data_IF_637177324144
#
_entry.id   IF_637177324144
#
_cell.length_a   1.000
_cell.length_b   1.000
_cell.length_c   1.000
_cell.angle_alpha   90.00
_cell.angle_beta   90.00
_cell.angle_gamma   90.00
#
_symmetry.space_group_name_H-M   'P 1'
#
loop_
_entity.id
_entity.type
_entity.pdbx_description
1 polymer ?
#
# COMPACT_ATOMS: atom_id res chain seq x y z
N UNK A 1 -9.49 19.80 41.48
CA UNK A 1 -8.43 19.45 41.62
C UNK A 1 -7.88 18.03 40.90
N UNK A 2 -7.93 17.73 39.44
CA UNK A 2 -8.01 16.38 38.96
C UNK A 2 -6.72 17.02 37.99
N UNK A 3 -5.62 15.86 38.42
CA UNK A 3 -4.52 15.95 37.54
C UNK A 3 -4.38 15.37 36.06
N UNK A 4 -4.07 16.03 34.90
CA UNK A 4 -3.93 15.89 33.54
C UNK A 4 -2.73 14.99 33.15
N UNK A 5 -3.38 14.02 33.18
CA UNK A 5 -2.13 12.94 32.40
C UNK A 5 -2.11 13.48 30.96
N UNK A 6 -1.21 13.96 30.94
CA UNK A 6 -0.31 14.15 29.42
C UNK A 6 -0.13 12.86 28.78
N UNK A 7 -0.69 12.11 27.62
CA UNK A 7 0.06 11.57 26.95
C UNK A 7 0.81 12.24 25.92
N UNK A 8 2.20 11.88 26.35
CA UNK A 8 3.13 12.55 24.95
C UNK A 8 2.91 11.13 24.01
N UNK A 9 2.68 11.89 22.24
CA UNK A 9 2.59 10.64 21.15
C UNK A 9 3.90 9.91 21.23
N UNK A 10 3.71 8.32 20.68
CA UNK A 10 4.79 7.84 20.64
C UNK A 10 5.47 8.35 18.95
N UNK A 11 7.00 8.19 18.82
CA UNK A 11 7.94 8.16 17.80
C UNK A 11 6.91 7.66 16.58
N UNK A 12 6.82 8.28 15.44
CA UNK A 12 6.55 7.74 14.09
C UNK A 12 7.91 7.00 13.87
N UNK A 13 7.35 5.52 13.20
CA UNK A 13 8.24 4.65 12.43
C UNK A 13 8.23 3.16 13.32
N UNK A 14 7.63 1.82 13.27
CA UNK A 14 7.53 0.53 12.69
C UNK A 14 6.52 -0.30 12.42
N UNK A 15 5.73 0.03 11.43
CA UNK A 15 4.92 -0.50 10.90
C UNK A 15 4.58 -1.89 10.67
N UNK A 16 6.38 -2.65 10.23
CA UNK A 16 6.58 -4.09 10.12
C UNK A 16 6.54 -5.15 11.51
N UNK A 17 6.66 -4.36 13.00
CA UNK A 17 7.22 -4.87 13.88
C UNK A 17 5.19 -5.51 14.94
N UNK A 18 4.66 -5.86 14.30
CA UNK A 18 3.57 -5.93 14.99
C UNK A 18 3.18 -7.58 14.16
N UNK A 19 3.36 -8.19 13.68
CA UNK A 19 3.66 -9.87 13.42
C UNK A 19 4.14 -11.16 13.81
N UNK A 20 4.96 -10.69 15.21
CA UNK A 20 5.75 -11.36 15.90
C UNK A 20 5.03 -11.55 17.35
N UNK A 21 3.71 -11.85 17.47
CA UNK A 21 3.44 -12.29 19.22
C UNK A 21 2.13 -13.20 18.99
N UNK A 22 2.23 -14.27 18.06
CA UNK A 22 1.52 -15.50 17.81
C UNK A 22 1.89 -17.09 18.58
N UNK A 23 2.47 -16.54 19.80
CA UNK A 23 3.08 -18.22 20.33
C UNK A 23 2.17 -18.89 21.54
N UNK A 24 1.40 -19.69 20.42
CA UNK A 24 1.27 -21.43 21.51
C UNK A 24 0.80 -20.96 22.98
N UNK A 25 -0.24 -21.30 23.19
CA UNK A 25 -0.72 -21.99 24.49
C UNK A 25 -2.07 -23.23 23.93
N UNK A 26 -1.57 -24.39 24.13
CA UNK A 26 -2.41 -25.60 24.15
C UNK A 26 -3.18 -25.76 25.40
N UNK A 27 -4.38 -26.07 25.85
CA UNK A 27 -5.17 -26.07 26.91
C UNK A 27 -6.14 -27.32 26.79
N UNK A 28 -5.88 -28.56 26.85
CA UNK A 28 -7.65 -29.49 26.38
C UNK A 28 -8.54 -29.30 27.57
N UNK A 29 -9.61 -30.33 27.34
CA UNK A 29 -10.71 -30.12 28.11
C UNK A 29 -12.06 -29.56 28.50
N UNK A 30 -13.29 -29.76 27.96
CA UNK A 30 -13.55 -30.84 27.66
C UNK A 30 -15.13 -31.18 28.11
N UNK A 31 -16.22 -31.56 27.26
CA UNK A 31 -17.67 -31.98 27.89
C UNK A 31 -18.76 -31.60 28.21
N UNK A 32 -19.75 -31.89 27.55
CA UNK A 32 -20.88 -31.06 28.91
C UNK A 32 -21.95 -31.00 27.53
N UNK A 33 -23.03 -31.86 26.81
CA UNK A 33 -24.22 -31.25 26.46
C UNK A 33 -25.53 -30.70 27.16
N UNK A 34 -26.36 -31.28 26.49
CA UNK A 34 -27.90 -30.51 26.93
C UNK A 34 -28.16 -29.20 26.77
N UNK A 35 -29.39 -28.28 25.88
CA UNK A 35 -30.17 -29.11 25.73
C UNK A 35 -31.13 -27.61 25.34
N UNK A 36 -32.30 -28.28 24.29
CA UNK A 36 -33.35 -27.48 24.31
C UNK A 36 -34.13 -26.85 24.91
N UNK A 37 -34.87 -25.36 23.74
CA UNK A 37 -36.31 -24.44 24.52
C UNK A 37 -36.22 -23.29 24.00
N UNK A 38 -36.43 -23.13 22.81
CA UNK A 38 -38.07 -22.43 22.44
C UNK A 38 -38.50 -21.12 23.38
N UNK A 39 -38.59 -19.92 22.72
CA UNK A 39 -39.33 -19.29 22.77
C UNK A 39 -39.77 -18.28 22.32
N UNK A 40 -40.74 -17.99 20.91
CA UNK A 40 -40.63 -16.42 19.81
C UNK A 40 -41.24 -15.70 20.93
N UNK A 41 -41.36 -14.42 21.08
CA UNK A 41 -41.99 -13.48 21.52
C UNK A 41 -42.72 -12.58 20.18
N UNK A 42 -43.45 -12.83 19.80
CA UNK A 42 -44.55 -12.21 18.92
C UNK A 42 -44.86 -10.49 20.06
N UNK A 43 -44.47 -9.81 19.43
CA UNK A 43 -45.18 -7.97 19.31
C UNK A 43 -46.13 -7.71 18.40
N UNK A 44 -47.09 -7.78 18.54
CA UNK A 44 -48.19 -7.17 17.82
C UNK A 44 -48.94 -5.76 18.59
N UNK A 45 -48.83 -5.00 17.93
CA UNK A 45 -49.90 -3.55 18.07
C UNK A 45 -48.98 -1.97 17.63
N UNK A 46 -49.79 -1.95 16.32
CA UNK A 46 -50.62 -0.39 16.02
C UNK A 46 -49.36 0.41 15.30
N UNK A 47 -49.71 0.46 13.87
CA UNK A 47 -49.70 1.34 12.98
C UNK A 47 -49.57 3.28 13.86
N UNK A 48 -49.00 3.71 13.39
CA UNK A 48 -49.31 5.48 13.43
C UNK A 48 -49.37 6.17 12.15
N UNK A 49 -49.96 6.54 11.95
CA UNK A 49 -49.89 7.24 10.50
C UNK A 49 -49.04 8.07 9.64
N UNK A 50 -48.55 7.85 8.66
CA UNK A 50 -47.78 8.55 7.82
C UNK A 50 -48.33 10.15 7.54
N UNK A 51 -47.59 10.66 7.83
CA UNK A 51 -47.31 12.30 7.80
C UNK A 51 -46.39 12.76 6.88
N UNK A 52 -45.78 12.45 5.43
CA UNK A 52 -44.84 12.81 4.79
C UNK A 52 -44.37 13.88 4.52
N UNK A 53 -43.10 14.89 5.80
CA UNK A 53 -42.61 15.36 5.06
C UNK A 53 -41.10 15.05 3.87
N UNK A 54 -42.17 15.31 2.56
CA UNK A 54 -40.84 15.46 1.79
C UNK A 54 -39.90 16.19 2.06
N UNK A 55 -38.63 16.07 2.77
CA UNK A 55 -37.33 16.85 2.79
C UNK A 55 -36.62 16.28 1.58
N UNK A 56 -36.93 17.37 0.87
CA UNK A 56 -35.57 16.91 -0.50
C UNK A 56 -34.60 17.02 0.08
N UNK A 57 -33.99 15.60 -0.26
CA UNK A 57 -32.77 15.55 -0.30
C UNK A 57 -31.87 16.04 -1.68
N UNK A 58 -31.74 17.31 -1.36
CA UNK A 58 -31.01 18.36 -1.88
C UNK A 58 -29.55 17.40 -2.19
N UNK A 59 -29.22 17.07 -2.18
CA UNK A 59 -27.57 16.20 -2.38
C UNK A 59 -26.54 17.55 -2.15
N UNK A 60 -25.77 17.76 -1.28
CA UNK A 60 -24.48 18.18 -0.92
C UNK A 60 -23.52 17.45 -1.92
N UNK A 61 -23.56 18.10 -3.07
CA UNK A 61 -22.29 17.73 -4.23
C UNK A 61 -21.10 18.22 -2.87
N UNK A 62 -20.16 17.43 -2.58
CA UNK A 62 -19.31 17.79 -2.17
C UNK A 62 -18.47 18.72 -2.46
N UNK A 63 -18.65 20.10 -1.47
CA UNK A 63 -17.72 21.38 -1.92
C UNK A 63 -16.16 20.94 -1.88
N UNK A 64 -15.90 21.21 -3.85
CA UNK A 64 -14.51 21.21 -3.89
C UNK A 64 -13.54 21.77 -2.76
N UNK A 65 -12.11 21.91 -2.37
CA UNK A 65 -11.47 22.42 -1.43
C UNK A 65 -11.34 23.39 -2.08
N UNK A 66 -11.39 25.07 -1.48
CA UNK A 66 -10.58 26.08 -1.82
C UNK A 66 -9.32 25.94 -2.57
N UNK A 67 -8.96 26.29 -3.73
CA UNK A 67 -8.05 25.99 -4.57
C UNK A 67 -7.19 26.23 -3.39
N UNK A 68 -6.82 27.53 -2.90
CA UNK A 68 -5.55 27.94 -1.99
C UNK A 68 -5.34 26.29 -0.73
N UNK A 69 -6.25 25.91 -0.22
CA UNK A 69 -6.31 24.93 0.50
C UNK A 69 -5.55 24.00 0.02
N UNK A 70 -6.06 23.12 -1.21
CA UNK A 70 -5.78 22.26 -1.74
C UNK A 70 -3.98 22.90 -2.22
N UNK A 71 -3.55 24.13 -2.75
CA UNK A 71 -2.03 24.28 -3.43
C UNK A 71 -1.65 24.29 -1.51
N UNK A 72 -1.91 24.40 -0.61
CA UNK A 72 -1.26 24.71 0.66
C UNK A 72 -0.79 23.26 0.94
N UNK A 73 -1.84 22.21 0.71
CA UNK A 73 -1.75 20.74 0.90
C UNK A 73 -0.47 20.09 0.58
N UNK A 74 -0.64 20.31 -1.23
CA UNK A 74 0.38 20.00 -1.79
C UNK A 74 1.69 20.34 -1.56
N UNK A 75 2.26 21.14 -0.83
CA UNK A 75 3.58 22.09 -0.67
C UNK A 75 4.24 20.62 -0.05
N UNK A 76 5.38 20.73 -1.26
CA UNK A 76 6.20 19.51 -1.07
C UNK A 76 6.56 18.39 -1.45
N UNK A 77 5.19 18.31 -2.21
CA UNK A 77 5.07 17.08 -3.16
C UNK A 77 5.81 17.32 -4.75
N UNK A 78 6.84 16.14 -5.06
CA UNK A 78 7.23 16.19 -6.65
C UNK A 78 6.19 16.88 -7.39
N UNK A 79 6.49 17.73 -8.38
CA UNK A 79 5.61 18.28 -9.58
C UNK A 79 4.79 17.14 -10.51
N UNK A 80 5.65 16.55 -10.83
CA UNK A 80 5.46 14.89 -11.21
C UNK A 80 4.06 14.10 -10.93
N UNK A 81 4.58 14.36 -9.65
CA UNK A 81 3.56 13.34 -8.76
C UNK A 81 1.76 14.64 -8.05
N UNK A 82 2.16 15.50 -8.41
CA UNK A 82 1.44 16.49 -7.94
C UNK A 82 -0.56 16.08 -8.17
N UNK A 83 -0.36 15.99 -9.62
CA UNK A 83 -1.44 15.41 -10.04
C UNK A 83 -2.41 14.11 -9.15
N UNK A 84 -1.80 13.22 -9.38
CA UNK A 84 -2.07 12.21 -8.90
C UNK A 84 -2.10 12.76 -7.48
N UNK A 85 -1.69 13.13 -6.76
CA UNK A 85 -1.96 13.36 -5.16
C UNK A 85 -2.85 14.06 -4.55
N UNK A 86 -3.52 15.43 -5.63
CA UNK A 86 -4.51 16.28 -5.69
C UNK A 86 -5.52 15.38 -6.25
N UNK A 87 -5.58 14.28 -6.65
CA UNK A 87 -7.04 13.42 -7.07
C UNK A 87 -7.06 13.04 -5.40
N UNK A 88 -6.06 12.36 -5.03
CA UNK A 88 -6.20 11.61 -3.88
C UNK A 88 -7.16 12.79 -2.29
N UNK A 89 -6.26 13.51 -2.71
CA UNK A 89 -6.60 14.73 -1.61
C UNK A 89 -8.22 15.03 -1.96
N UNK A 90 -9.40 15.28 -3.27
CA UNK A 90 -10.09 15.22 -3.36
C UNK A 90 -11.12 13.81 -3.18
N UNK A 91 -10.53 12.88 -3.57
CA UNK A 91 -11.44 11.36 -2.76
C UNK A 91 -11.29 11.45 -1.19
N UNK A 92 -10.13 11.93 -0.81
CA UNK A 92 -10.48 12.12 0.87
C UNK A 92 -11.04 12.98 1.43
N UNK A 93 -11.78 14.06 1.12
CA UNK A 93 -13.08 15.00 0.63
C UNK A 93 -13.71 14.83 0.97
N UNK A 94 -14.03 13.77 -0.25
CA UNK A 94 -15.36 13.23 -0.60
C UNK A 94 -15.52 11.62 0.43
N UNK A 95 -14.80 10.77 0.77
CA UNK A 95 -14.62 9.93 1.86
C UNK A 95 -15.14 10.76 3.76
N UNK A 96 -14.91 12.13 3.91
CA UNK A 96 -14.86 12.56 4.92
C UNK A 96 -16.62 13.12 4.88
N UNK A 97 -16.92 13.18 3.71
CA UNK A 97 -18.04 13.99 3.48
C UNK A 97 -19.57 13.14 3.08
N UNK A 98 -19.11 11.89 2.51
CA UNK A 98 -19.78 10.43 2.52
C UNK A 98 -19.73 9.63 3.63
N UNK A 99 -18.91 9.51 4.29
CA UNK A 99 -19.02 9.04 5.71
C UNK A 99 -18.22 7.25 5.40
N UNK A 100 -17.68 7.52 4.00
CA UNK A 100 -17.52 5.55 3.62
C UNK A 100 -16.09 6.02 2.98
N UNK A 101 -15.48 4.57 3.21
CA UNK A 101 -13.95 4.74 2.71
C UNK A 101 -13.75 4.64 1.16
N UNK A 102 -13.39 5.39 0.81
CA UNK A 102 -13.52 5.03 -0.76
C UNK A 102 -11.62 4.46 -1.45
N UNK A 103 -11.61 4.28 -2.48
CA UNK A 103 -10.65 3.78 -2.85
C UNK A 103 -10.28 4.51 -4.02
N UNK A 104 -8.92 5.09 -4.16
CA UNK A 104 -8.06 5.80 -5.16
C UNK A 104 -7.96 4.58 -6.15
N UNK A 105 -6.81 4.98 -7.24
CA UNK A 105 -6.45 3.94 -8.50
C UNK A 105 -4.85 3.35 -8.06
N UNK A 106 -4.39 2.41 -8.89
CA UNK A 106 -3.33 2.49 -8.25
C UNK A 106 -2.09 3.01 -8.31
N UNK A 107 -1.48 3.46 -7.72
CA UNK A 107 -0.20 4.52 -7.76
C UNK A 107 1.32 3.99 -7.16
N UNK A 108 1.60 4.41 -7.64
CA UNK A 108 3.36 4.36 -7.17
C UNK A 108 3.90 4.63 -5.85
N UNK A 109 4.57 4.02 -5.99
CA UNK A 109 5.29 4.11 -4.03
C UNK A 109 5.59 5.61 -3.63
N UNK A 110 6.15 6.22 -4.76
CA UNK A 110 6.68 6.97 -4.30
C UNK A 110 5.59 8.28 -4.42
N UNK A 111 4.38 7.78 -5.19
CA UNK A 111 2.94 8.76 -5.12
C UNK A 111 2.37 8.26 -3.62
N UNK A 112 2.14 7.14 -3.47
CA UNK A 112 1.76 6.83 -2.19
C UNK A 112 2.57 7.22 -1.10
N UNK A 113 3.42 7.35 -1.16
CA UNK A 113 4.33 7.99 0.29
C UNK A 113 3.84 9.44 0.07
N UNK A 114 3.75 10.47 -1.01
CA UNK A 114 3.48 11.60 -0.78
C UNK A 114 2.18 11.79 -0.40
N UNK A 115 1.14 11.44 -0.96
CA UNK A 115 -0.17 11.15 -0.96
C UNK A 115 -0.30 11.21 1.00
N UNK A 116 0.19 9.79 1.19
CA UNK A 116 -0.03 9.68 2.70
C UNK A 116 0.49 10.57 3.59
N UNK A 117 1.75 11.39 2.88
CA UNK A 117 1.93 12.77 3.86
C UNK A 117 1.01 13.67 3.53
N UNK A 118 0.41 13.70 2.17
CA UNK A 118 -0.59 14.92 2.60
C UNK A 118 -1.42 14.66 3.41
N UNK A 119 -2.07 13.43 3.53
CA UNK A 119 -3.61 12.57 4.28
C UNK A 119 -3.00 13.33 5.66
N UNK A 120 -1.99 12.95 6.29
CA UNK A 120 -2.04 13.20 7.90
C UNK A 120 -1.59 14.41 8.33
N UNK A 121 -1.77 15.67 6.93
CA UNK A 121 -2.21 17.12 7.11
C UNK A 121 -3.59 17.57 7.47
N UNK A 122 -4.51 16.26 6.83
CA UNK A 122 -5.86 16.52 6.65
C UNK A 122 -6.57 16.51 8.09
N UNK A 123 -7.44 17.42 8.63
CA UNK A 123 -8.33 16.19 9.71
C UNK A 123 -9.14 15.89 9.68
N UNK A 124 -9.02 14.70 10.84
CA UNK A 124 -10.41 13.69 10.67
C UNK A 124 -10.44 12.69 9.59
N UNK A 125 -9.39 12.18 8.77
CA UNK A 125 -9.16 11.37 7.58
C UNK A 125 -7.53 10.52 7.87
N UNK A 126 -7.88 9.35 7.25
CA UNK A 126 -6.63 9.04 7.49
C UNK A 126 -6.85 7.99 5.92
N UNK A 127 -5.40 7.42 5.36
CA UNK A 127 -5.52 6.79 4.25
C UNK A 127 -4.37 5.37 4.54
N UNK A 128 -4.57 4.51 4.14
CA UNK A 128 -4.05 2.94 4.42
C UNK A 128 -3.89 2.43 2.66
N UNK A 129 -2.36 2.34 2.64
CA UNK A 129 -1.88 1.98 0.87
C UNK A 129 -2.17 0.22 1.45
N UNK A 130 -2.54 -0.11 0.26
CA UNK A 130 -2.72 -1.54 0.29
C UNK A 130 -2.76 -1.97 -1.38
N UNK A 131 -2.31 -2.97 -1.63
CA UNK A 131 -1.62 -3.56 -3.05
C UNK A 131 -2.39 -4.79 -3.62
N UNK A 132 -2.66 -5.99 -2.13
CA UNK A 132 -3.31 -6.83 -2.24
C UNK A 132 -2.13 -8.01 -1.80
N UNK A 133 -1.17 -7.67 -1.75
CA UNK A 133 -0.26 -8.70 -0.77
C UNK A 133 0.96 -7.55 -0.17
N UNK A 134 1.77 -8.49 0.91
CA UNK A 134 2.44 -7.37 1.20
C UNK A 134 3.84 -6.46 0.83
N UNK A 135 4.26 -6.74 -0.08
CA UNK A 135 5.40 -6.32 -1.02
C UNK A 135 5.29 -5.81 -2.42
N UNK A 136 4.01 -5.39 -2.48
CA UNK A 136 3.16 -4.94 -3.67
C UNK A 136 4.11 -3.55 -4.24
N UNK A 137 4.08 -3.32 -5.44
CA UNK A 137 4.90 -1.97 -5.95
C UNK A 137 4.04 -1.04 -6.11
N UNK A 138 2.68 -1.28 -6.79
CA UNK A 138 1.65 -0.80 -6.97
C UNK A 138 0.50 -0.77 -5.84
N UNK A 139 0.02 0.10 -5.37
CA UNK A 139 -0.69 0.29 -3.90
C UNK A 139 -2.10 1.31 -4.51
N UNK A 140 -3.55 0.94 -3.76
CA UNK A 140 -4.17 1.63 -3.81
C UNK A 140 -4.19 2.40 -2.45
N UNK A 141 -4.87 3.50 -2.23
CA UNK A 141 -5.14 4.05 -1.21
C UNK A 141 -6.90 4.11 -0.90
N UNK A 142 -6.94 3.22 0.63
CA UNK A 142 -7.91 3.09 0.88
C UNK A 142 -8.06 4.46 2.15
N UNK A 143 -9.11 5.39 1.88
CA UNK A 143 -9.17 7.18 2.49
C UNK A 143 -10.73 7.07 2.85
N UNK A 144 -10.56 7.50 4.13
CA UNK A 144 -11.93 7.15 5.14
C UNK A 144 -11.48 8.26 6.11
N UNK A 145 -12.69 8.48 6.68
CA UNK A 145 -12.77 8.79 8.87
C UNK A 145 -11.38 7.92 9.27
N UNK A 146 -10.50 8.72 10.01
CA UNK A 146 -9.69 7.74 11.61
C UNK A 146 -10.13 6.68 11.68
N UNK A 147 -11.71 6.87 12.68
CA UNK A 147 -12.42 6.34 13.40
C UNK A 147 -12.77 4.39 12.24
N UNK A 148 -13.14 4.84 10.80
CA UNK A 148 -13.51 4.00 10.05
C UNK A 148 -12.32 3.15 9.25
N UNK A 149 -11.05 3.88 9.26
CA UNK A 149 -9.94 3.19 8.84
C UNK A 149 -9.27 2.41 9.78
N UNK A 150 -9.21 2.87 10.92
CA UNK A 150 -8.10 1.99 12.16
C UNK A 150 -8.64 1.20 12.48
N UNK A 151 -9.81 0.64 11.83
CA UNK A 151 -9.80 -0.95 12.60
C UNK A 151 -9.98 -1.74 11.77
N UNK A 152 -9.68 -1.22 9.96
CA UNK A 152 -9.01 -2.15 8.99
C UNK A 152 -7.80 -2.02 8.81
N UNK A 153 -6.94 -1.06 9.48
CA UNK A 153 -5.79 -1.44 9.42
C UNK A 153 -5.24 -2.40 9.92
N UNK A 154 -5.57 -3.44 10.87
CA UNK A 154 -5.00 -4.84 11.24
C UNK A 154 -5.27 -5.76 10.23
N UNK A 155 -6.05 -5.76 9.22
CA UNK A 155 -6.17 -6.45 8.05
C UNK A 155 -6.40 -5.63 7.03
N UNK A 156 -5.38 -5.26 6.18
CA UNK A 156 -5.60 -4.22 4.78
C UNK A 156 -6.48 -5.39 3.80
N UNK A 157 -6.48 -6.51 3.74
CA UNK A 157 -7.16 -7.40 2.69
C UNK A 157 -8.89 -6.93 3.19
N UNK A 158 -9.26 -7.12 4.20
CA UNK A 158 -10.73 -6.60 4.43
C UNK A 158 -10.98 -5.34 3.71
N UNK A 159 -10.08 -4.39 3.42
CA UNK A 159 -10.79 -3.48 3.02
C UNK A 159 -11.48 -3.56 1.66
N UNK A 160 -11.32 -4.51 0.94
CA UNK A 160 -12.17 -5.17 -0.16
C UNK A 160 -11.43 -4.06 -1.51
N UNK A 161 -10.82 -3.48 -1.53
CA UNK A 161 -10.23 -2.34 -2.45
C UNK A 161 -9.01 -3.12 -3.56
N UNK A 162 -8.41 -4.07 -3.53
CA UNK A 162 -8.03 -5.14 -4.77
C UNK A 162 -8.54 -6.58 -4.64
N UNK A 163 -8.37 -7.12 -6.20
CA UNK A 163 -9.18 -8.10 -6.51
C UNK A 163 -7.83 -8.49 -7.39
N UNK A 164 -7.94 -10.00 -7.29
CA UNK A 164 -6.82 -10.89 -8.27
C UNK A 164 -7.50 -11.73 -9.10
N UNK A 165 -6.73 -11.53 -10.60
CA UNK A 165 -7.33 -12.26 -11.26
C UNK A 165 -6.35 -13.28 -12.20
N UNK A 166 -6.62 -14.68 -12.00
CA UNK A 166 -5.72 -15.56 -12.96
C UNK A 166 -6.06 -15.76 -14.18
N UNK A 167 -4.87 -15.47 -14.63
CA UNK A 167 -5.31 -15.59 -16.44
C UNK A 167 -4.43 -16.81 -16.70
N UNK A 168 -5.17 -18.07 -17.14
CA UNK A 168 -4.64 -19.25 -17.54
C UNK A 168 -4.36 -19.38 -19.07
N UNK A 169 -3.08 -20.05 -19.13
CA UNK A 169 -3.10 -19.75 -20.74
C UNK A 169 -1.86 -20.95 -21.08
N UNK A 170 -1.65 -21.45 -22.28
CA UNK A 170 -0.35 -22.82 -22.75
C UNK A 170 0.74 -21.49 -23.31
N UNK A 171 1.78 -21.29 -22.26
CA UNK A 171 2.78 -20.32 -22.87
C UNK A 171 4.34 -20.94 -23.28
N UNK A 172 4.18 -22.22 -23.29
CA UNK A 172 5.57 -23.04 -23.19
C UNK A 172 6.06 -22.83 -24.49
N UNK A 173 5.32 -22.53 -25.63
CA UNK A 173 5.77 -22.65 -27.20
C UNK A 173 5.86 -21.37 -27.14
N UNK A 174 5.29 -19.62 -26.33
CA UNK A 174 5.49 -18.54 -27.14
C UNK A 174 5.35 -17.77 -25.44
N UNK A 175 6.49 -17.81 -25.12
CA UNK A 175 6.62 -17.18 -23.47
C UNK A 175 6.83 -16.17 -23.13
N UNK A 176 5.04 -15.48 -22.43
CA UNK A 176 4.79 -13.71 -22.31
C UNK A 176 5.46 -13.25 -21.12
N UNK A 177 5.49 -12.19 -21.54
CA UNK A 177 6.26 -11.08 -20.16
C UNK A 177 5.62 -10.53 -19.31
N UNK A 178 5.71 -9.68 -18.60
CA UNK A 178 4.57 -9.00 -18.04
C UNK A 178 4.23 -7.86 -18.81
N UNK A 179 5.15 -7.49 -19.96
CA UNK A 179 4.63 -6.12 -21.22
C UNK A 179 3.44 -6.57 -21.60
N UNK A 180 3.50 -8.50 -21.87
CA UNK A 180 2.28 -8.66 -23.11
C UNK A 180 1.01 -8.91 -22.03
N UNK A 181 0.96 -9.26 -21.16
CA UNK A 181 0.14 -9.26 -19.97
C UNK A 181 -0.44 -7.94 -19.97
N UNK A 182 0.20 -7.31 -19.62
CA UNK A 182 -0.45 -5.80 -19.40
C UNK A 182 -0.61 -4.84 -20.37
N UNK A 183 -0.14 -5.49 -21.78
CA UNK A 183 -0.84 -5.10 -23.46
C UNK A 183 -1.61 -5.61 -23.60
N UNK A 184 -2.15 -7.03 -23.13
CA UNK A 184 -3.65 -7.71 -23.20
C UNK A 184 -4.54 -6.88 -22.31
N UNK A 185 -3.93 -6.40 -21.20
CA UNK A 185 -4.78 -5.81 -20.27
C UNK A 185 -5.65 -4.52 -20.94
N UNK A 186 -4.62 -3.81 -21.04
CA UNK A 186 -4.97 -2.51 -21.37
C UNK A 186 -5.60 -2.47 -22.83
N UNK A 187 -5.87 -3.84 -23.83
CA UNK A 187 -6.32 -4.11 -25.05
C UNK A 187 -7.92 -4.05 -24.74
N UNK A 188 -8.44 -4.66 -23.58
CA UNK A 188 -9.31 -4.76 -23.38
C UNK A 188 -10.57 -3.13 -22.73
N UNK A 189 -9.44 -1.80 -23.09
CA UNK A 189 -10.07 -0.93 -22.67
C UNK A 189 -10.17 -0.45 -21.49
N UNK A 190 -9.20 -1.03 -20.84
CA UNK A 190 -9.45 -0.60 -18.96
C UNK A 190 -7.57 0.30 -18.84
N UNK A 191 -8.18 1.09 -18.21
CA UNK A 191 -6.92 2.21 -18.34
C UNK A 191 -5.70 1.94 -17.13
N UNK A 192 -4.49 2.41 -17.18
CA UNK A 192 -3.15 1.85 -17.12
C UNK A 192 -3.17 2.20 -14.77
N UNK A 193 -4.06 2.76 -14.77
CA UNK A 193 -4.47 3.01 -13.27
C UNK A 193 -5.18 2.65 -12.41
N UNK A 194 -6.09 1.54 -13.04
CA UNK A 194 -6.83 0.79 -12.91
C UNK A 194 -5.90 -0.90 -12.60
N UNK A 195 -5.21 -0.86 -12.57
CA UNK A 195 -4.37 -2.46 -13.40
C UNK A 195 -3.41 -1.89 -12.39
N UNK A 196 -2.70 -3.09 -11.14
CA UNK A 196 -1.51 -2.61 -10.48
C UNK A 196 -0.90 -3.77 -11.15
N UNK A 197 0.19 -4.74 -10.15
CA UNK A 197 1.25 -6.07 -10.04
C UNK A 197 0.70 -6.72 -10.71
N UNK A 198 1.60 -7.37 -11.92
CA UNK A 198 1.26 -8.38 -12.45
C UNK A 198 2.58 -9.58 -12.22
N UNK A 199 1.78 -10.59 -11.77
CA UNK A 199 2.81 -11.88 -11.10
C UNK A 199 2.75 -12.73 -12.10
N UNK A 200 4.04 -12.86 -12.71
CA UNK A 200 4.16 -13.85 -14.13
C UNK A 200 4.46 -14.98 -13.64
N UNK A 201 3.48 -15.87 -14.05
CA UNK A 201 3.98 -17.62 -13.61
C UNK A 201 4.61 -18.43 -14.59
N UNK A 202 5.32 -17.93 -15.75
CA UNK A 202 6.11 -18.54 -16.47
C UNK A 202 5.08 -19.24 -17.54
N UNK A 203 5.16 -20.67 -17.77
CA UNK A 203 4.40 -21.42 -18.42
C UNK A 203 2.89 -21.00 -18.33
N UNK A 204 2.73 -21.24 -17.11
CA UNK A 204 0.98 -21.26 -16.69
C UNK A 204 0.28 -20.23 -16.65
N UNK A 205 0.97 -18.92 -16.94
CA UNK A 205 -0.09 -17.62 -17.03
C UNK A 205 0.87 -16.95 -16.32
N UNK A 206 -0.13 -15.86 -15.61
CA UNK A 206 0.38 -15.11 -15.09
C UNK A 206 -1.16 -14.14 -14.36
N UNK A 207 -1.05 -13.83 -12.50
CA UNK A 207 -1.65 -13.15 -11.88
C UNK A 207 -1.81 -11.99 -12.29
N UNK A 208 -3.10 -11.07 -12.34
CA UNK A 208 -2.99 -9.41 -12.30
C UNK A 208 -4.25 -9.09 -10.97
N UNK A 209 -3.16 -7.93 -10.64
CA UNK A 209 -3.95 -7.70 -9.45
C UNK A 209 -4.36 -6.10 -10.60
N UNK A 210 -6.17 -5.96 -9.46
CA UNK A 210 -6.95 -4.70 -10.42
C UNK A 210 -7.85 -4.28 -9.45
N UNK A 211 -8.63 -3.34 -9.67
CA UNK A 211 -9.99 -3.30 -8.73
C UNK A 211 -11.03 -3.80 -8.81
N UNK A 212 -11.84 -4.24 -8.24
CA UNK A 212 -12.82 -5.01 -7.92
C UNK A 212 -13.99 -4.98 -9.04
N UNK A 213 -14.09 -3.67 -9.13
CA UNK A 213 -15.30 -3.26 -10.63
C UNK A 213 -14.62 -4.32 -11.82
N UNK A 214 -13.51 -4.69 -11.68
CA UNK A 214 -12.87 -4.56 -13.33
C UNK A 214 -12.91 -6.57 -13.53
N UNK A 215 -13.28 -7.05 -12.34
CA UNK A 215 -12.75 -8.37 -12.20
C UNK A 215 -13.75 -9.03 -13.50
N UNK A 216 -15.09 -9.26 -13.85
CA UNK A 216 -16.28 -9.20 -14.22
C UNK A 216 -15.74 -8.77 -15.64
N UNK A 217 -15.30 -7.44 -16.01
CA UNK A 217 -14.89 -7.56 -17.23
C UNK A 217 -14.18 -7.88 -17.61
N UNK A 218 -12.89 -7.88 -17.10
CA UNK A 218 -11.25 -9.00 -17.22
C UNK A 218 -11.89 -10.78 -17.53
N UNK A 219 -12.72 -11.05 -17.00
CA UNK A 219 -13.06 -12.38 -17.48
C UNK A 219 -13.85 -12.70 -18.74
N UNK A 220 -14.76 -11.59 -18.97
CA UNK A 220 -15.06 -11.54 -20.06
C UNK A 220 -14.27 -10.75 -21.50
N UNK A 221 -13.63 -10.39 -21.40
CA UNK A 221 -12.45 -9.47 -22.31
C UNK A 221 -10.94 -10.49 -22.72
N UNK A 222 -10.91 -10.37 -21.56
CA UNK A 222 -9.39 -10.99 -21.61
C UNK A 222 -9.36 -12.25 -22.04
N UNK A 223 -9.38 -12.72 -23.60
CA UNK A 223 -9.52 -14.08 -24.06
C UNK A 223 -8.19 -14.20 -25.02
N UNK A 224 -7.52 -13.46 -24.91
CA UNK A 224 -5.71 -13.88 -26.19
C UNK A 224 -4.86 -12.98 -25.03
N UNK A 225 -3.40 -13.43 -25.08
CA UNK A 225 -2.65 -12.64 -24.91
C UNK A 225 -1.74 -13.06 -25.94
N UNK A 226 -1.17 -12.11 -26.70
CA UNK A 226 -0.11 -12.53 -28.03
C UNK A 226 -1.37 -13.35 -29.12
N UNK A 227 -0.63 -14.65 -29.29
CA UNK A 227 -1.31 -15.48 -30.24
C UNK A 227 -2.34 -16.67 -29.13
N UNK A 228 -1.89 -16.32 -28.26
CA UNK A 228 -2.15 -18.02 -27.27
C UNK A 228 -3.84 -17.42 -26.32
N UNK A 229 -4.87 -17.91 -26.95
CA UNK A 229 -5.68 -18.14 -26.23
C UNK A 229 -5.29 -18.60 -24.62
N UNK A 230 -6.35 -17.70 -23.61
CA UNK A 230 -6.45 -17.80 -22.47
C UNK A 230 -7.68 -17.66 -21.75
N UNK A 231 -8.18 -18.19 -20.07
CA UNK A 231 -8.92 -17.90 -19.61
C UNK A 231 -8.88 -17.22 -18.06
N UNK A 232 -9.10 -15.89 -17.99
CA UNK A 232 -9.12 -15.47 -16.86
C UNK A 232 -10.45 -15.55 -15.99
N UNK A 233 -10.20 -15.45 -14.59
CA UNK A 233 -11.24 -16.15 -13.66
C UNK A 233 -10.71 -15.28 -12.00
N UNK A 234 -11.33 -15.09 -11.47
CA UNK A 234 -11.01 -14.28 -10.08
C UNK A 234 -10.64 -15.48 -9.15
N UNK A 235 -9.42 -14.95 -8.76
CA UNK A 235 -8.54 -15.67 -7.41
C UNK A 235 -8.49 -14.55 -6.12
N UNK A 236 -8.57 -15.78 -5.25
CA UNK A 236 -8.12 -15.22 -3.76
C UNK A 236 -6.55 -15.03 -3.86
N UNK A 237 -6.69 -13.45 -2.80
CA UNK A 237 -5.37 -12.63 -2.72
C UNK A 237 -4.27 -13.59 -2.00
N UNK A 238 -5.07 -14.89 -0.90
CA UNK A 238 -3.67 -15.83 -0.30
C UNK A 238 -3.78 -16.54 -1.27
N UNK A 239 -4.45 -17.07 -2.64
CA UNK A 239 -3.60 -17.66 -3.55
C UNK A 239 -2.72 -17.08 -4.49
N UNK A 240 -2.81 -15.55 -4.12
CA UNK A 240 -1.25 -15.27 -5.06
C UNK A 240 0.22 -15.95 -5.10
N UNK A 241 0.93 -16.12 -6.03
CA UNK A 241 1.74 -17.16 -6.12
C UNK A 241 3.16 -16.27 -6.09
N UNK A 242 3.16 -15.08 -5.21
CA UNK A 242 4.20 -14.08 -5.38
C UNK A 242 5.49 -14.80 -5.26
N UNK A 243 6.37 -15.11 -5.85
CA UNK A 243 7.58 -14.96 -5.90
C UNK A 243 8.29 -14.35 -4.71
N UNK A 244 9.07 -14.33 -3.65
CA UNK A 244 9.55 -13.93 -2.56
C UNK A 244 10.60 -13.18 -3.44
N UNK A 245 10.78 -11.80 -3.37
CA UNK A 245 11.97 -10.93 -3.56
C UNK A 245 13.34 -11.75 -3.25
N UNK A 246 14.29 -11.92 -4.42
CA UNK A 246 15.46 -12.44 -3.60
C UNK A 246 16.20 -10.79 -3.31
N UNK A 247 15.77 -11.14 -1.28
CA UNK A 247 16.50 -10.19 -0.72
C UNK A 247 17.90 -10.36 -0.49
N UNK A 248 19.09 -10.11 -0.69
CA UNK A 248 20.49 -9.88 0.45
C UNK A 248 20.31 -9.48 1.43
N UNK A 249 20.13 -10.04 2.51
CA UNK A 249 20.64 -9.26 3.71
C UNK A 249 21.87 -8.85 3.87
N UNK A 250 22.09 -7.69 4.29
CA UNK A 250 23.49 -7.38 4.76
C UNK A 250 23.89 -6.66 6.02
N UNK A 251 24.99 -6.87 6.80
CA UNK A 251 24.93 -6.33 7.68
C UNK A 251 26.38 -5.12 7.94
N UNK A 252 26.43 -4.11 8.22
CA UNK A 252 27.64 -3.24 8.44
C UNK A 252 27.59 -2.87 9.84
N UNK A 253 29.18 -2.45 10.41
CA UNK A 253 29.66 -1.33 11.03
C UNK A 253 29.99 -0.14 10.47
N UNK A 254 29.18 1.09 10.72
CA UNK A 254 29.40 2.57 10.10
C UNK A 254 29.90 3.18 11.38
N UNK A 255 30.72 4.47 11.28
CA UNK A 255 31.27 5.12 11.83
C UNK A 255 29.96 6.02 12.00
N UNK A 256 29.13 6.36 11.24
CA UNK A 256 28.13 7.08 10.89
C UNK A 256 26.82 6.91 9.90
N UNK A 257 25.66 7.27 10.29
CA UNK A 257 24.95 7.38 9.46
C UNK A 257 24.48 8.07 8.20
N UNK A 258 25.55 8.14 7.92
CA UNK A 258 25.43 9.26 6.69
C UNK A 258 25.28 8.11 5.24
N UNK A 259 24.61 8.75 4.13
CA UNK A 259 23.74 8.43 3.02
C UNK A 259 25.21 7.57 2.20
N UNK A 260 26.44 8.35 2.17
CA UNK A 260 27.38 7.81 1.29
C UNK A 260 27.78 6.79 2.26
N UNK A 261 28.36 6.64 3.62
CA UNK A 261 28.79 4.84 4.33
C UNK A 261 27.92 4.57 4.12
N UNK A 262 26.39 4.60 4.70
CA UNK A 262 25.65 3.38 4.49
C UNK A 262 25.39 2.57 3.01
N UNK A 263 25.37 3.21 2.50
CA UNK A 263 24.99 3.34 0.96
C UNK A 263 26.06 2.03 -0.15
N UNK A 264 27.55 2.68 0.32
CA UNK A 264 28.65 2.60 -0.29
C UNK A 264 28.91 0.68 0.23
N UNK A 265 28.35 0.63 1.91
CA UNK A 265 28.33 -0.60 2.23
C UNK A 265 27.39 -1.38 1.52
N UNK A 266 26.11 -0.96 1.34
CA UNK A 266 24.87 -1.92 0.79
C UNK A 266 25.29 -2.37 -0.77
N UNK A 267 25.25 -1.30 -1.26
CA UNK A 267 25.88 -1.49 -3.33
C UNK A 267 27.15 -1.87 -3.24
N UNK A 268 27.99 -2.29 -2.16
CA UNK A 268 29.26 -3.33 -2.13
C UNK A 268 30.48 -2.07 -2.82
N UNK A 269 30.39 -0.67 -3.14
CA UNK A 269 31.01 0.11 -3.60
C UNK A 269 31.99 1.11 -3.34
N UNK A 270 33.06 2.03 -3.70
CA UNK A 270 33.54 2.65 -2.86
C UNK A 270 33.23 4.26 -2.35
N UNK A 271 33.23 4.94 -1.26
CA UNK A 271 32.60 5.88 -1.27
C UNK A 271 32.47 7.08 -1.88
N UNK A 272 33.35 7.14 -2.98
CA UNK A 272 34.38 7.97 -3.37
C UNK A 272 32.74 8.02 -5.09
N UNK A 273 32.36 6.78 -5.26
CA UNK A 273 32.11 6.42 -6.73
C UNK A 273 30.15 6.65 -6.13
N UNK A 274 29.99 6.16 -4.82
CA UNK A 274 28.57 6.80 -4.37
C UNK A 274 28.78 7.92 -4.13
N UNK A 275 29.89 9.21 -3.94
CA UNK A 275 29.68 10.51 -3.72
C UNK A 275 29.15 10.81 -5.12
N UNK A 276 29.63 10.72 -5.84
CA UNK A 276 29.85 10.73 -7.24
C UNK A 276 28.63 10.62 -8.12
N UNK A 277 27.49 9.75 -7.46
CA UNK A 277 26.47 9.29 -7.76
C UNK A 277 25.56 10.16 -7.12
N UNK A 278 25.64 10.35 -5.94
CA UNK A 278 24.60 11.00 -5.27
C UNK A 278 24.55 12.91 -6.08
N UNK A 279 25.72 13.22 -6.21
CA UNK A 279 26.44 14.91 -7.20
C UNK A 279 25.42 14.74 -8.25
N UNK A 280 25.49 13.61 -9.21
CA UNK A 280 24.52 12.91 -10.20
C UNK A 280 23.27 12.96 -10.41
N UNK A 281 22.53 13.22 -9.17
CA UNK A 281 21.55 12.96 -8.84
C UNK A 281 20.45 11.37 -9.25
N UNK A 282 21.53 10.23 -9.20
CA UNK A 282 21.42 9.13 -9.42
C UNK A 282 21.10 8.21 -8.14
N UNK A 283 20.96 8.73 -6.78
CA UNK A 283 20.57 8.47 -5.75
C UNK A 283 19.36 9.56 -5.04
N UNK A 284 18.48 7.83 -4.95
CA UNK A 284 16.97 8.99 -4.28
C UNK A 284 17.47 8.17 -2.74
N UNK A 285 16.79 8.81 -1.64
CA UNK A 285 16.16 8.25 -0.54
C UNK A 285 14.42 9.00 -0.35
N UNK A 286 13.70 7.46 -0.10
CA UNK A 286 12.67 7.73 0.32
C UNK A 286 11.88 8.37 -0.76
N UNK A 287 12.54 7.94 -1.93
CA UNK A 287 11.49 8.57 -3.48
C UNK A 287 12.33 9.22 -3.98
N UNK A 288 12.96 10.96 -3.47
CA UNK A 288 13.37 11.76 -3.12
C UNK A 288 14.93 12.28 -3.19
N UNK A 289 15.12 12.60 -4.87
CA UNK A 289 16.77 12.90 -4.51
C UNK A 289 17.79 13.23 -3.71
N UNK A 290 18.84 12.49 -3.76
CA UNK A 290 19.34 13.16 -2.25
C UNK A 290 20.41 14.17 -2.51
N UNK A 291 20.35 15.32 -2.32
CA UNK A 291 21.08 16.25 -2.38
C UNK A 291 22.81 17.01 -1.96
N UNK A 292 22.90 15.92 -0.67
CA UNK A 292 24.31 15.79 -0.01
C UNK A 292 24.49 14.54 0.15
N UNK A 293 25.76 14.18 0.44
CA UNK A 293 26.42 12.77 0.60
C UNK A 293 26.36 12.81 2.07
N UNK A 294 26.26 13.52 3.21
CA UNK A 294 25.98 13.61 4.52
C UNK A 294 24.85 13.40 4.76
N UNK A 295 23.95 13.65 3.92
CA UNK A 295 22.20 12.90 4.73
C UNK A 295 22.45 11.96 5.65
N UNK A 296 21.59 12.19 6.93
CA UNK A 296 21.40 10.91 8.10
C UNK A 296 20.05 10.17 7.30
N UNK A 297 20.33 9.22 7.35
CA UNK A 297 19.42 7.63 7.32
C UNK A 297 19.06 7.07 8.26
N UNK A 298 18.01 6.76 8.11
CA UNK A 298 17.38 6.30 9.40
C UNK A 298 16.90 4.79 9.13
N UNK A 299 16.64 3.79 10.45
CA UNK A 299 15.64 2.79 10.41
C UNK A 299 14.24 3.01 9.05
N UNK A 300 14.19 2.28 8.90
CA UNK A 300 12.81 2.29 7.72
C UNK A 300 13.14 3.14 6.19
N UNK A 301 14.32 3.46 6.03
CA UNK A 301 14.48 4.14 4.95
C UNK A 301 14.95 3.17 3.60
N UNK A 302 14.75 4.17 2.85
CA UNK A 302 15.03 3.06 1.34
C UNK A 302 16.03 4.23 0.14
N UNK A 303 16.72 3.64 -0.22
CA UNK A 303 17.85 4.24 -0.64
C UNK A 303 17.39 3.37 -2.29
N UNK A 304 17.38 4.32 -3.47
CA UNK A 304 17.60 3.47 -4.42
C UNK A 304 18.38 4.18 -5.19
N UNK A 305 19.71 3.69 -6.16
CA UNK A 305 20.20 3.71 -7.22
C UNK A 305 19.92 3.50 -8.36
N UNK A 306 20.13 4.07 -9.15
CA UNK A 306 19.64 4.07 -10.76
C UNK A 306 20.82 3.01 -11.09
N UNK A 307 20.30 2.06 -11.79
CA UNK A 307 20.95 0.98 -12.28
C UNK A 307 21.82 -0.34 -11.70
N UNK A 308 21.43 0.31 -10.05
CA UNK A 308 22.12 -0.95 -9.22
C UNK A 308 20.59 -1.59 -8.26
N UNK A 309 19.73 -0.96 -8.22
CA UNK A 309 18.79 -2.05 -7.41
C UNK A 309 18.14 -0.71 -6.00
N UNK A 310 17.66 -1.36 -5.10
CA UNK A 310 16.82 -0.63 -4.01
C UNK A 310 17.91 -1.54 -2.74
N UNK A 311 17.70 -0.53 -1.75
CA UNK A 311 18.28 -0.72 -0.20
C UNK A 311 17.58 0.25 0.79
N UNK A 312 16.96 -1.19 1.81
CA UNK A 312 16.43 -0.86 2.45
C UNK A 312 17.08 -0.74 4.16
N UNK A 313 16.80 0.19 4.91
CA UNK A 313 17.50 -0.15 6.32
C UNK A 313 16.53 -0.46 6.96
N UNK A 314 16.88 -1.57 7.85
CA UNK A 314 15.54 -2.52 8.43
C UNK A 314 15.96 -1.98 10.41
N UNK A 315 17.50 -1.69 10.57
CA UNK A 315 17.64 -1.71 12.07
C UNK A 315 18.59 -0.53 12.11
N UNK A 316 19.21 0.62 12.68
CA UNK A 316 20.37 0.83 13.28
C UNK A 316 20.46 1.10 14.68
N UNK A 317 21.78 0.17 15.21
CA UNK A 317 21.58 0.28 16.41
C UNK A 317 23.13 1.02 16.83
N UNK A 318 23.28 2.23 17.86
CA UNK A 318 24.88 1.66 18.23
C UNK A 318 25.38 1.17 18.93
N UNK A 319 27.01 0.48 18.60
CA UNK A 319 27.17 -0.29 19.63
C UNK A 319 28.09 0.25 20.89
N UNK A 320 28.39 -0.88 21.88
CA UNK A 320 28.83 -0.11 23.04
C UNK A 320 30.39 0.50 22.79
N UNK A 321 30.61 0.85 21.58
CA UNK A 321 32.40 1.41 21.14
C UNK A 321 31.39 2.91 20.24
N UNK A 322 30.80 3.27 20.80
CA UNK A 322 30.32 4.48 19.76
C UNK A 322 30.04 4.06 18.42
N UNK A 323 29.92 3.15 17.35
CA UNK A 323 29.75 3.22 15.99
C UNK A 323 28.66 2.64 16.07
N UNK A 324 28.16 2.29 14.45
CA UNK A 324 26.74 2.36 14.11
C UNK A 324 26.23 0.65 13.20
N UNK A 325 26.28 0.13 14.18
CA UNK A 325 25.62 -1.26 13.42
C UNK A 325 24.50 -1.50 12.69
N UNK A 326 24.21 -1.39 11.65
CA UNK A 326 23.44 -1.46 10.25
C UNK A 326 22.92 -2.88 9.37
N UNK A 327 21.65 -3.01 9.93
CA UNK A 327 21.02 -3.67 9.07
C UNK A 327 20.58 -2.95 8.12
N UNK A 328 20.73 -3.55 6.47
CA UNK A 328 19.97 -3.63 5.81
C UNK A 328 19.72 -4.52 4.67
N UNK A 329 18.95 -4.53 3.95
CA UNK A 329 17.86 -5.43 2.80
C UNK A 329 18.26 -4.99 1.57
N UNK A 330 19.22 -5.18 0.94
CA UNK A 330 19.26 -5.01 -0.79
C UNK A 330 18.53 -6.16 -1.87
N UNK A 331 17.23 -5.46 -2.42
CA UNK A 331 16.56 -6.22 -3.53
C UNK A 331 16.97 -6.32 -4.73
N UNK A 332 17.54 -7.51 -5.37
CA UNK A 332 18.33 -8.18 -6.59
C UNK A 332 17.12 -7.85 -7.26
#
# INVERSE_FOLDING_TARGET
MIAACRCTPPPAGDWRRWCSSGGSSSGGGGGGGAGLASSSATCSGRSCGGAGLARSSSSRAGTALPAAVRDDLLRGVDAEHRESVARVVELAQRAADSWAVLHSDFHTPPVVADALMVLQRMADVAGVAWGGYPQAERCRLAVGREEAVEGLAGDPSQLGGVAAVEVTGNFMFDPASHRDFLGACLGTGIERGKVGDIVVRGEQGAQILVAPNLVEHLEAALTQVRTVPVRAAAVALSELQVRAPRVEELSSVESSLRLDAVASAGFRMSRSKMADLIKAGDVRVNWRAAGKASAEVQAGDVVSVAGKGRLEVKAAAMTKKGKHSVQMVRYL
#
